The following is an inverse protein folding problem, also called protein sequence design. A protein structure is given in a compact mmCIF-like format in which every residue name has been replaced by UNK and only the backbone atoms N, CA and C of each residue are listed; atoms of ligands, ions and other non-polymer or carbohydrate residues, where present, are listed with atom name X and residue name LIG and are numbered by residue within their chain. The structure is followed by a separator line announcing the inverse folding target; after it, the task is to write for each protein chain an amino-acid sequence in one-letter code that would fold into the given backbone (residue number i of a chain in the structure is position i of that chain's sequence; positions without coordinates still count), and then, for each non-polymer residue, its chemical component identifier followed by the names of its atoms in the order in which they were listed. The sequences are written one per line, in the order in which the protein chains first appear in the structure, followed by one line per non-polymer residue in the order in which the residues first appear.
data_IF_536970600604
#
_entry.id   IF_536970600604
#
_cell.length_a   1.000
_cell.length_b   1.000
_cell.length_c   1.000
_cell.angle_alpha   90.00
_cell.angle_beta   90.00
_cell.angle_gamma   90.00
#
_symmetry.space_group_name_H-M   'P 1'
#
loop_
_entity.id
_entity.type
_entity.pdbx_description
1 polymer ?
#
# COMPACT_ATOMS: atom_id res chain seq x y z
N UNK A 1 13.36 -5.89 -7.51
CA UNK A 1 12.84 -6.08 -6.17
C UNK A 1 13.66 -6.90 -5.16
N UNK A 2 14.16 -6.82 -3.93
CA UNK A 2 15.08 -7.10 -3.56
C UNK A 2 14.25 -8.65 -2.38
N UNK A 3 15.43 -9.77 -2.69
CA UNK A 3 14.69 -10.95 -1.31
C UNK A 3 14.23 -10.64 0.10
N UNK A 4 15.46 -9.83 0.59
CA UNK A 4 15.15 -9.41 1.81
C UNK A 4 14.22 -8.78 2.14
N UNK A 5 13.02 -8.21 1.80
CA UNK A 5 12.02 -7.42 1.64
C UNK A 5 10.70 -8.36 1.19
N UNK A 6 10.91 -9.39 0.53
CA UNK A 6 10.33 -10.68 0.46
C UNK A 6 9.73 -11.04 1.73
N UNK A 7 10.69 -12.03 2.73
CA UNK A 7 11.17 -12.73 3.65
C UNK A 7 10.81 -11.61 4.38
N UNK A 8 10.82 -9.91 4.75
CA UNK A 8 10.70 -9.58 6.04
C UNK A 8 8.77 -9.68 5.63
N UNK A 9 8.87 -9.31 4.80
CA UNK A 9 7.06 -8.92 4.35
C UNK A 9 6.23 -10.34 4.21
N UNK A 10 7.22 -11.14 4.21
CA UNK A 10 6.16 -12.42 4.37
C UNK A 10 6.15 -13.05 6.19
N UNK A 11 7.15 -12.20 7.26
CA UNK A 11 7.48 -12.71 8.52
C UNK A 11 6.80 -11.61 9.18
N UNK A 12 6.49 -10.41 8.34
CA UNK A 12 6.13 -9.56 9.55
C UNK A 12 4.50 -8.74 9.20
N UNK A 13 4.92 -8.86 7.40
CA UNK A 13 3.85 -7.81 6.91
C UNK A 13 2.37 -8.40 6.40
N UNK A 14 1.47 -7.49 7.38
CA UNK A 14 0.11 -8.15 7.06
C UNK A 14 -0.52 -7.41 5.63
N UNK A 15 -1.39 -7.96 5.04
CA UNK A 15 -1.63 -8.05 3.87
C UNK A 15 -2.64 -7.12 3.71
N UNK A 16 -2.89 -6.01 2.95
CA UNK A 16 -3.92 -5.14 3.32
C UNK A 16 -5.03 -4.91 2.08
N UNK A 17 -4.25 -4.64 1.28
CA UNK A 17 -4.87 -4.95 0.08
C UNK A 17 -4.05 -4.78 -2.07
N UNK A 18 -4.69 -4.56 -2.56
CA UNK A 18 -3.87 -4.26 -4.25
C UNK A 18 -4.89 -3.19 -4.50
N UNK A 19 -4.04 -2.46 -5.32
CA UNK A 19 -4.55 -1.78 -6.18
C UNK A 19 -4.84 -2.10 -7.90
N UNK A 20 -5.65 -1.59 -8.83
CA UNK A 20 -5.82 -1.86 -10.00
C UNK A 20 -4.46 -2.16 -10.65
N UNK A 21 -3.30 -1.48 -11.07
CA UNK A 21 -2.13 -2.15 -11.50
C UNK A 21 -1.68 -3.35 -10.73
N UNK A 22 -2.13 -3.78 -9.55
CA UNK A 22 -1.58 -4.94 -8.54
C UNK A 22 -0.24 -4.79 -7.90
N UNK A 23 -0.59 -3.70 -7.40
CA UNK A 23 0.73 -3.20 -6.55
C UNK A 23 0.32 -3.59 -5.07
N UNK A 24 0.69 -4.62 -3.92
CA UNK A 24 0.04 -4.87 -3.49
C UNK A 24 0.48 -4.16 -2.06
N UNK A 25 0.16 -4.19 -0.86
CA UNK A 25 -0.05 -3.19 -0.06
C UNK A 25 -0.15 -3.67 1.48
N UNK A 26 0.77 -3.78 2.10
CA UNK A 26 1.39 -4.27 3.62
C UNK A 26 1.53 -3.41 4.48
N UNK A 27 1.33 -3.52 5.70
CA UNK A 27 1.45 -2.87 6.94
C UNK A 27 1.92 -4.55 8.10
N UNK A 28 2.90 -3.77 9.06
CA UNK A 28 3.17 -4.31 10.37
C UNK A 28 2.54 -4.81 11.14
N UNK A 29 1.35 -4.05 11.62
CA UNK A 29 0.73 -3.88 12.30
C UNK A 29 -0.65 -4.20 11.96
N UNK A 30 -1.66 -5.02 12.83
CA UNK A 30 -3.20 -4.79 12.55
C UNK A 30 -3.95 -3.62 12.78
N UNK A 31 -3.71 -3.05 13.59
CA UNK A 31 -3.61 -1.84 13.75
C UNK A 31 -2.82 -0.58 13.20
N UNK A 32 -3.62 -0.27 11.82
CA UNK A 32 -3.05 0.75 10.54
C UNK A 32 -3.01 2.25 11.61
N UNK A 33 -3.90 2.28 12.33
CA UNK A 33 -3.88 3.66 13.10
C UNK A 33 -2.56 4.13 13.83
N UNK A 34 -2.43 3.30 14.00
CA UNK A 34 -0.91 3.66 15.18
C UNK A 34 0.42 4.24 14.63
N UNK A 35 0.63 5.17 14.73
CA UNK A 35 1.64 6.29 14.22
C UNK A 35 3.17 5.23 13.88
N UNK A 36 3.25 4.29 14.78
CA UNK A 36 4.72 2.92 14.70
C UNK A 36 4.39 2.27 14.00
N UNK A 37 3.09 1.99 12.90
CA UNK A 37 2.67 0.98 12.15
C UNK A 37 3.49 1.70 10.79
N UNK A 38 4.73 0.43 10.85
CA UNK A 38 5.18 0.97 8.87
C UNK A 38 4.24 0.40 8.10
N UNK A 39 4.08 0.90 6.53
CA UNK A 39 3.19 0.87 5.95
C UNK A 39 4.44 0.87 4.65
N UNK A 40 4.31 -0.45 3.61
CA UNK A 40 5.14 -0.57 2.49
C UNK A 40 4.38 -1.20 1.11
N UNK A 41 4.46 -0.71 0.20
CA UNK A 41 4.10 -1.36 -1.32
C UNK A 41 5.51 -2.43 -2.06
N UNK A 42 4.85 -3.40 -2.27
CA UNK A 42 5.41 -4.14 -3.42
C UNK A 42 4.76 -4.34 -4.35
N UNK A 43 5.49 -3.33 -5.47
CA UNK A 43 4.97 -3.12 -7.11
C UNK A 43 4.95 -4.60 -7.54
N UNK A 44 4.10 -4.90 -8.47
CA UNK A 44 3.81 -5.74 -9.52
C UNK A 44 4.86 -5.33 -10.76
N UNK A 45 6.14 -5.66 -10.70
CA UNK A 45 7.24 -5.24 -11.47
C UNK A 45 7.96 -4.49 -11.20
N UNK A 46 8.37 -3.05 -12.28
CA UNK A 46 9.07 -1.88 -12.34
C UNK A 46 8.47 -1.42 -10.94
N UNK A 47 9.87 -1.42 -10.36
CA UNK A 47 9.77 -0.03 -8.76
C UNK A 47 9.89 0.97 -9.10
N UNK A 48 8.13 1.87 -9.59
CA UNK A 48 8.35 3.28 -9.49
C UNK A 48 7.47 3.80 -8.77
N UNK A 49 7.63 4.74 -8.25
CA UNK A 49 6.58 5.18 -7.14
C UNK A 49 5.45 6.01 -7.77
N UNK A 50 5.69 6.65 -8.85
CA UNK A 50 4.82 7.38 -9.45
C UNK A 50 3.28 6.71 -9.99
N UNK A 51 3.64 5.03 -9.82
CA UNK A 51 2.54 4.18 -10.21
C UNK A 51 1.35 4.31 -9.00
N UNK A 52 1.75 4.44 -7.75
CA UNK A 52 0.78 4.48 -7.28
C UNK A 52 -0.43 5.70 -6.74
N UNK A 53 -1.42 4.93 -7.08
CA UNK A 53 -2.99 6.36 -6.76
C UNK A 53 -2.31 6.59 -5.60
N UNK A 54 -3.52 7.68 -5.73
CA UNK A 54 -3.55 9.10 -5.20
C UNK A 54 -3.91 8.63 -3.63
N UNK A 55 -4.91 8.05 -3.35
CA UNK A 55 -5.36 7.64 -2.14
C UNK A 55 -4.55 6.35 -1.48
N UNK A 56 -3.74 5.42 -2.17
CA UNK A 56 -3.24 4.92 -1.71
C UNK A 56 -1.31 5.55 -1.12
N UNK A 57 -1.15 6.48 -2.10
CA UNK A 57 -0.19 7.77 -1.60
C UNK A 57 -0.33 8.00 0.23
N UNK A 58 -1.51 8.64 -0.15
CA UNK A 58 -1.75 9.06 1.13
C UNK A 58 -2.38 7.97 2.37
N UNK A 59 -2.45 7.13 2.07
CA UNK A 59 -2.23 5.94 3.44
C UNK A 59 -1.21 5.40 3.66
N UNK A 60 -0.30 5.53 2.63
CA UNK A 60 1.12 5.47 2.33
C UNK A 60 1.95 6.23 3.51
N UNK A 61 2.08 7.98 3.03
CA UNK A 61 2.15 8.75 3.99
C UNK A 61 1.19 8.92 5.63
N UNK A 62 0.42 8.15 5.66
CA UNK A 62 -0.23 8.20 6.80
C UNK A 62 -0.95 9.83 7.00
N UNK A 63 -1.60 10.06 6.13
CA UNK A 63 -2.34 11.06 6.08
C UNK A 63 -4.01 10.89 6.16
N UNK A 64 -4.01 9.09 5.58
CA UNK A 64 -5.05 8.70 6.19
C UNK A 64 -5.00 7.63 6.80
N UNK A 65 -6.04 7.05 8.03
CA UNK A 65 -6.17 6.18 8.88
C UNK A 65 -6.49 4.95 7.85
N UNK A 66 -7.77 5.26 7.01
CA UNK A 66 -8.03 4.01 6.29
C UNK A 66 -7.25 3.20 5.23
N UNK A 67 -7.34 2.16 5.18
CA UNK A 67 -6.85 2.09 3.33
C UNK A 67 -8.02 1.90 2.41
N UNK A 68 -7.83 2.40 1.05
CA UNK A 68 -8.92 2.45 0.18
C UNK A 68 -9.13 1.60 -0.08
N UNK A 69 -9.26 0.00 0.12
CA UNK A 69 -9.77 -0.86 -0.16
C UNK A 69 -10.92 -1.18 -1.62
N UNK A 70 -12.02 -0.27 -1.60
CA UNK A 70 -12.92 -0.23 -2.54
C UNK A 70 -13.25 1.31 -3.33
N UNK A 71 -12.13 1.76 -3.17
CA UNK A 71 -11.93 3.06 -3.45
C UNK A 71 -11.94 3.23 -5.41
N UNK A 72 -13.10 3.49 -5.52
CA UNK A 72 -13.66 3.31 -6.95
C UNK A 72 -13.71 5.50 -7.30
N UNK A 73 -12.56 5.67 -7.82
CA UNK A 73 -12.58 6.87 -8.72
C UNK A 73 -13.35 7.60 -10.25
N UNK A 74 -14.91 7.94 -9.46
CA UNK A 74 -15.09 8.49 -11.09
C UNK A 74 -15.27 9.77 -11.00
N UNK A 75 -14.70 10.37 -11.76
CA UNK A 75 -14.60 11.93 -11.65
C UNK A 75 -14.73 12.12 -13.25
N UNK A 76 -16.13 12.87 -13.30
CA UNK A 76 -16.87 13.59 -14.77
C UNK A 76 -16.02 13.34 -15.24
N UNK A 77 -15.21 14.36 -15.50
CA UNK A 77 -13.58 14.75 -16.13
C UNK A 77 -12.76 14.06 -16.39
N UNK A 78 -12.30 12.90 -15.76
CA UNK A 78 -11.78 11.88 -15.88
C UNK A 78 -12.04 10.81 -16.86
#
# INVERSE_FOLDING_TARGET
MNIGTLIYTWLTGQYVGKDKDGNKYYSNKRNYKLKKSKRWVIFNGEVEASRIPPHWHAWLHKMTDEPPLNYEHSYIWQ
#
